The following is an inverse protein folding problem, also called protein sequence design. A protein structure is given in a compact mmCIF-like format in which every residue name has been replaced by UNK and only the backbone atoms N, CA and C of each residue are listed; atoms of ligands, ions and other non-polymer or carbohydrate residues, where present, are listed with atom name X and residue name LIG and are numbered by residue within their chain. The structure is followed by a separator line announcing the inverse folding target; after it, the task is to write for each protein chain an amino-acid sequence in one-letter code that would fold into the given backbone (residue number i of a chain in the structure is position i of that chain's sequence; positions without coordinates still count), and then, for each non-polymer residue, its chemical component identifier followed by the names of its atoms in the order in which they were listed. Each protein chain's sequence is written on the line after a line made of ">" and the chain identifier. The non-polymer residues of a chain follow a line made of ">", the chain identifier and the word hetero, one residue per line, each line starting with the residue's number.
data_IF_473903053488
#
_entry.id   IF_473903053488
#
_cell.length_a   1.000
_cell.length_b   1.000
_cell.length_c   1.000
_cell.angle_alpha   90.00
_cell.angle_beta   90.00
_cell.angle_gamma   90.00
#
_symmetry.space_group_name_H-M   'P 1'
#
loop_
_entity.id
_entity.type
_entity.pdbx_description
1 polymer ?
#
# COMPACT_ATOMS: atom_id res chain seq x y z
N UNK A 1 -9.67 -8.03 -7.29
CA UNK A 1 -8.56 -7.11 -7.29
C UNK A 1 -8.61 -6.58 -6.19
N UNK A 2 -7.87 -5.89 -5.33
CA UNK A 2 -7.83 -5.34 -3.92
C UNK A 2 -7.85 -3.69 -4.08
N UNK A 3 -8.59 -3.42 -3.20
CA UNK A 3 -8.80 -1.83 -2.94
C UNK A 3 -7.97 -1.78 -1.09
N UNK A 4 -6.98 -0.48 -1.56
CA UNK A 4 -6.73 0.33 0.06
C UNK A 4 -7.11 1.40 0.02
N UNK A 5 -7.48 1.54 1.00
CA UNK A 5 -7.49 3.16 1.52
C UNK A 5 -6.80 3.24 2.75
N UNK A 6 -5.93 4.64 3.06
CA UNK A 6 -4.81 4.44 4.50
C UNK A 6 -6.07 5.25 5.75
N UNK A 7 -6.74 4.80 6.32
CA UNK A 7 -6.87 4.99 7.54
C UNK A 7 -6.57 6.31 8.27
N UNK A 8 -7.21 7.50 8.15
CA UNK A 8 -7.19 8.64 8.88
C UNK A 8 -5.93 9.32 8.05
N UNK A 9 -5.46 8.97 7.13
CA UNK A 9 -4.47 9.87 6.41
C UNK A 9 -4.57 11.27 6.52
N UNK A 10 -6.09 11.51 6.54
CA UNK A 10 -5.88 13.42 6.91
C UNK A 10 -5.54 13.82 8.34
N UNK A 11 -5.58 12.80 9.26
CA UNK A 11 -4.99 13.32 10.80
C UNK A 11 -3.60 13.07 10.33
N UNK A 12 -2.81 12.75 9.52
CA UNK A 12 -1.36 12.58 9.49
C UNK A 12 -0.86 14.40 9.05
N UNK A 13 -2.03 14.30 7.57
CA UNK A 13 -1.41 15.62 7.46
C UNK A 13 -1.61 16.74 8.20
N UNK A 14 -2.55 16.63 9.05
CA UNK A 14 -3.32 18.29 9.88
C UNK A 14 -2.35 18.71 10.69
N UNK A 15 -1.92 16.90 11.59
CA UNK A 15 -0.78 16.76 12.68
C UNK A 15 0.61 17.05 12.17
N UNK A 16 0.94 16.85 10.80
CA UNK A 16 2.44 16.35 10.82
C UNK A 16 3.15 17.39 9.56
N UNK A 17 2.05 17.83 8.82
CA UNK A 17 2.25 18.60 7.67
C UNK A 17 2.17 17.30 6.14
N UNK A 18 1.95 18.02 5.32
CA UNK A 18 1.94 17.52 3.89
C UNK A 18 2.89 16.62 3.24
N UNK A 19 4.16 17.17 3.55
CA UNK A 19 5.51 16.78 3.64
C UNK A 19 5.55 15.23 4.15
N UNK A 20 4.67 14.87 5.91
CA UNK A 20 4.71 13.42 6.64
C UNK A 20 3.93 12.55 5.34
N UNK A 21 3.21 13.57 5.33
CA UNK A 21 1.58 12.78 4.11
C UNK A 21 2.40 11.79 3.14
N UNK A 22 2.98 12.44 2.59
CA UNK A 22 4.21 12.22 1.05
C UNK A 22 4.82 10.81 1.39
N UNK A 23 6.07 10.99 2.65
CA UNK A 23 6.39 10.35 3.36
C UNK A 23 5.91 8.80 3.17
N UNK A 24 4.68 9.10 4.20
CA UNK A 24 3.85 7.75 3.97
C UNK A 24 2.62 7.30 2.51
N UNK A 25 2.98 8.24 1.64
CA UNK A 25 2.22 7.79 0.09
C UNK A 25 3.47 6.98 -0.19
N UNK A 26 4.30 7.50 -0.25
CA UNK A 26 5.52 7.09 -0.79
C UNK A 26 5.90 5.33 -0.02
N UNK A 27 6.17 5.45 1.57
CA UNK A 27 6.23 3.96 2.03
C UNK A 27 5.39 2.88 1.78
N UNK A 28 3.85 3.07 1.79
CA UNK A 28 3.06 2.72 1.16
C UNK A 28 3.00 1.76 -0.20
N UNK A 29 3.05 2.92 -1.19
CA UNK A 29 3.65 2.56 -2.68
C UNK A 29 4.88 1.56 -2.93
N UNK A 30 5.78 2.01 -2.26
CA UNK A 30 7.02 0.69 -1.75
C UNK A 30 6.91 -0.47 -1.45
N UNK A 31 5.59 -0.68 -0.28
CA UNK A 31 5.80 -1.88 0.60
C UNK A 31 4.27 -2.57 -0.41
N UNK A 32 3.77 -1.67 -0.97
CA UNK A 32 2.66 -2.24 -2.05
C UNK A 32 3.56 -3.32 -3.14
N UNK A 33 4.25 -2.17 -3.53
CA UNK A 33 5.31 -2.52 -5.08
C UNK A 33 6.23 -3.72 -4.80
N UNK A 34 6.84 -4.21 -3.30
CA UNK A 34 7.27 -5.21 -3.35
C UNK A 34 6.61 -6.42 -3.43
N UNK A 35 5.56 -6.47 -3.30
CA UNK A 35 4.43 -7.40 -3.13
C UNK A 35 3.44 -8.15 -4.24
N UNK A 36 3.61 -7.18 -5.35
CA UNK A 36 2.87 -7.41 -6.63
C UNK A 36 3.85 -8.17 -7.17
N UNK A 37 3.15 -9.24 -7.99
CA UNK A 37 4.05 -10.06 -8.68
C UNK A 37 4.18 -9.19 -10.43
N UNK A 38 4.73 -10.15 -11.06
CA UNK A 38 4.65 -9.40 -12.63
C UNK A 38 3.36 -9.85 -13.19
N UNK A 39 3.03 -8.64 -13.77
CA UNK A 39 1.54 -8.65 -14.58
C UNK A 39 0.58 -8.43 -13.62
N UNK A 40 0.85 -8.34 -12.59
CA UNK A 40 -0.86 -7.44 -11.55
C UNK A 40 0.40 -5.89 -11.78
N UNK A 41 -0.79 -5.14 -11.79
CA UNK A 41 -1.18 -3.70 -11.21
C UNK A 41 -1.55 -3.01 -10.69
N UNK A 42 -0.12 -2.50 -10.01
CA UNK A 42 -0.21 -1.25 -9.04
C UNK A 42 -0.77 0.18 -9.38
N UNK A 43 -1.65 0.89 -8.86
CA UNK A 43 -2.09 2.22 -9.17
C UNK A 43 -2.80 2.77 -7.99
N UNK A 44 -2.05 4.07 -7.95
CA UNK A 44 -2.85 5.24 -6.99
C UNK A 44 -4.13 5.51 -7.72
N UNK A 45 -5.38 5.22 -7.25
CA UNK A 45 -6.74 6.03 -7.45
C UNK A 45 -7.46 7.23 -7.22
N UNK A 46 -6.71 7.25 -5.97
CA UNK A 46 -7.16 8.37 -5.01
C UNK A 46 -5.86 9.43 -4.64
N UNK A 47 -6.61 10.79 -3.81
CA UNK A 47 -5.72 11.16 -2.88
C UNK A 47 -5.06 10.12 -1.67
N UNK A 48 -5.61 9.10 -1.03
CA UNK A 48 -4.56 8.05 -0.41
C UNK A 48 -5.14 6.62 -0.65
N UNK A 49 -5.96 6.51 -1.59
CA UNK A 49 -6.31 5.60 -2.06
C UNK A 49 -5.22 4.73 -3.39
N UNK A 50 -5.08 2.91 -2.80
CA UNK A 50 -4.48 2.38 -3.83
C UNK A 50 -5.10 1.40 -4.16
N UNK A 51 -4.78 0.64 -5.77
CA UNK A 51 -5.60 -0.79 -6.01
C UNK A 51 -4.75 -1.39 -6.66
N UNK A 52 -5.08 -2.31 -6.84
CA UNK A 52 -4.40 -3.82 -6.75
C UNK A 52 -4.71 -4.66 -8.24
N UNK A 53 -5.03 -4.66 -9.06
CA UNK A 53 -5.18 -5.68 -10.15
C UNK A 53 -4.64 -6.57 -10.35
N UNK A 54 -5.17 -7.85 -10.11
CA UNK A 54 -4.18 -9.44 -10.03
C UNK A 54 -4.79 -10.21 -10.83
N UNK A 55 -4.66 -10.00 -12.50
CA UNK A 55 -5.14 -11.31 -13.57
C UNK A 55 -4.78 -12.54 -12.72
N UNK A 56 -5.62 -13.64 -13.60
CA UNK A 56 -5.42 -14.55 -13.30
C UNK A 56 -5.29 -14.97 -11.47
N UNK A 57 -6.12 -14.59 -10.70
CA UNK A 57 -5.80 -14.52 -9.16
C UNK A 57 -7.43 -15.04 -8.96
N UNK A 58 -7.23 -15.95 -7.80
CA UNK A 58 -8.59 -16.66 -7.28
C UNK A 58 -9.01 -15.25 -6.04
N UNK A 59 -9.86 -15.78 -5.58
CA UNK A 59 -10.61 -14.52 -4.53
C UNK A 59 -9.37 -15.17 -3.57
N UNK A 60 -9.58 -15.96 -2.77
CA UNK A 60 -8.87 -17.05 -1.68
C UNK A 60 -7.48 -16.50 -1.76
N UNK A 61 -6.42 -16.40 -2.98
CA UNK A 61 -5.50 -16.07 -3.10
C UNK A 61 -5.11 -14.31 -2.99
N UNK A 62 -6.24 -13.59 -3.92
CA UNK A 62 -6.37 -12.16 -3.61
C UNK A 62 -6.60 -11.84 -1.97
N UNK A 63 -7.49 -12.68 -0.98
CA UNK A 63 -7.06 -12.34 0.18
C UNK A 63 -6.18 -12.51 1.25
N UNK A 64 -5.26 -13.99 0.70
CA UNK A 64 -4.28 -14.05 1.27
C UNK A 64 -3.27 -13.06 1.44
N UNK A 65 -2.59 -12.26 -0.43
CA UNK A 65 -2.16 -11.11 -0.58
C UNK A 65 -2.45 -10.36 -0.07
N UNK A 66 -4.11 -9.59 0.20
CA UNK A 66 -4.36 -8.52 1.19
C UNK A 66 -4.14 -8.70 2.45
N UNK A 67 -4.03 -9.51 3.30
CA UNK A 67 -3.40 -9.92 4.69
C UNK A 67 -2.41 -9.63 4.88
N UNK A 68 -1.99 -10.08 3.97
CA UNK A 68 -0.19 -9.97 4.18
C UNK A 68 0.41 -8.67 3.84
N UNK A 69 -0.28 -7.85 2.89
CA UNK A 69 0.02 -6.26 3.04
C UNK A 69 -0.71 -5.75 3.63
N UNK A 70 -1.43 -5.80 4.96
CA UNK A 70 -2.31 -5.27 5.78
C UNK A 70 -1.30 -5.57 7.00
N UNK A 71 -0.55 -6.48 7.41
CA UNK A 71 0.61 -7.05 8.06
C UNK A 71 1.29 -6.39 7.94
N UNK A 72 2.17 -6.41 6.92
CA UNK A 72 3.59 -5.34 6.69
C UNK A 72 3.56 -4.26 6.77
N UNK A 73 2.24 -3.78 6.44
CA UNK A 73 2.07 -1.65 6.50
C UNK A 73 1.66 -1.52 7.81
N UNK A 74 1.24 -2.69 8.95
CA UNK A 74 0.64 -2.19 10.17
C UNK A 74 2.12 -2.40 10.62
N UNK A 75 2.86 -3.50 10.54
CA UNK A 75 4.15 -4.02 11.35
C UNK A 75 5.15 -2.59 10.93
N UNK A 76 5.62 -2.01 9.83
CA UNK A 76 6.23 -0.71 9.82
C UNK A 76 7.81 -0.91 9.92
N UNK A 77 8.18 -2.17 10.03
CA UNK A 77 9.64 -2.65 10.81
C UNK A 77 10.55 -2.85 9.59
N UNK A 78 10.05 -3.11 8.28
CA UNK A 78 11.01 -3.89 7.55
C UNK A 78 10.70 -3.32 5.77
N UNK A 79 11.79 -2.02 5.80
CA UNK A 79 12.69 -1.29 4.41
C UNK A 79 14.24 -0.77 4.89
N UNK A 80 14.61 -1.55 5.12
CA UNK A 80 16.14 -1.05 4.70
C UNK A 80 15.88 -0.25 3.12
N UNK A 81 16.13 0.79 3.46
CA UNK A 81 16.46 1.95 2.10
C UNK A 81 18.28 1.45 1.92
N UNK A 82 17.92 0.98 0.50
CA UNK A 82 19.48 0.70 0.61
C UNK A 82 20.30 2.15 -0.30
N UNK A 83 21.14 2.62 0.03
CA UNK A 83 22.00 3.61 -0.42
C UNK A 83 22.12 3.86 -1.90
#
# INVERSE_FOLDING_TARGET
>A
MIQLDLDHFKHINDRYGHQAGDRVLSMVASTLSSAVRQGDLLGRVGGEEFCIVMPNTTLQEAAAVAERLRQRIQDGKSFCITT
#
